data_IF_871643166600
#
_entry.id   IF_871643166600
#
_cell.length_a   1.000
_cell.length_b   1.000
_cell.length_c   1.000
_cell.angle_alpha   90.00
_cell.angle_beta   90.00
_cell.angle_gamma   90.00
#
_symmetry.space_group_name_H-M   'P 1'
#
loop_
_entity.id
_entity.type
_entity.pdbx_description
1 polymer ?
#
# COMPACT_ATOMS: atom_id res chain seq x y z
N UNK A 1 -18.60 1.57 -12.93
CA UNK A 1 -17.33 2.27 -13.74
C UNK A 1 -16.00 1.37 -12.89
N UNK A 2 -15.87 0.09 -13.23
CA UNK A 2 -14.88 -0.55 -13.82
C UNK A 2 -13.41 -0.25 -13.61
N UNK A 3 -12.97 -1.05 -12.35
CA UNK A 3 -11.97 -1.52 -12.19
C UNK A 3 -10.78 -1.74 -13.52
N UNK A 4 -10.26 -0.99 -14.07
CA UNK A 4 -9.32 -1.68 -15.19
C UNK A 4 -8.29 -1.66 -14.02
N UNK A 5 -7.82 -2.97 -13.44
CA UNK A 5 -6.78 -3.38 -12.68
C UNK A 5 -5.54 -3.29 -13.71
N UNK A 6 -4.20 -3.38 -13.21
CA UNK A 6 -2.93 -3.83 -14.15
C UNK A 6 -3.34 -5.35 -14.23
N UNK A 7 -2.45 -5.80 -15.39
CA UNK A 7 -2.16 -7.04 -15.82
C UNK A 7 -2.66 -8.07 -15.23
N UNK A 8 -3.38 -9.20 -15.63
CA UNK A 8 -4.04 -10.42 -14.84
C UNK A 8 -2.49 -10.94 -14.02
N UNK A 9 -2.51 -10.87 -12.68
CA UNK A 9 -1.69 -11.28 -11.64
C UNK A 9 -2.06 -12.90 -11.66
N UNK A 10 -1.02 -13.86 -11.90
CA UNK A 10 -1.41 -15.42 -12.45
C UNK A 10 -1.80 -15.53 -11.04
N UNK A 11 -2.59 -16.63 -10.83
CA UNK A 11 -3.59 -17.39 -10.12
C UNK A 11 -2.18 -17.73 -9.05
N UNK A 12 -2.44 -18.21 -7.44
CA UNK A 12 -1.71 -18.69 -6.85
C UNK A 12 -1.96 -19.99 -6.71
N UNK A 13 -1.00 -21.29 -7.07
CA UNK A 13 -1.39 -22.55 -6.98
C UNK A 13 -0.27 -22.67 -6.07
N UNK A 14 -0.73 -23.91 -4.95
CA UNK A 14 -0.40 -24.88 -4.55
C UNK A 14 0.60 -24.89 -3.35
N UNK A 15 0.77 -24.08 -2.22
CA UNK A 15 1.39 -24.36 -1.12
C UNK A 15 0.36 -23.57 -0.15
N UNK A 16 -0.25 -24.67 0.80
CA UNK A 16 -1.26 -24.03 1.73
C UNK A 16 -0.76 -23.47 2.75
N UNK A 17 -1.64 -22.61 3.22
CA UNK A 17 -1.07 -22.00 4.66
C UNK A 17 -0.72 -22.87 5.54
N UNK A 18 -0.38 -22.32 6.73
CA UNK A 18 0.04 -23.36 7.89
C UNK A 18 -1.44 -23.36 8.57
N UNK A 19 -1.39 -24.55 9.24
CA UNK A 19 -2.37 -24.52 9.65
C UNK A 19 -2.73 -23.64 11.50
N UNK A 20 -3.76 -22.61 11.62
CA UNK A 20 -3.84 -22.21 12.90
C UNK A 20 -4.75 -22.79 14.00
N UNK A 21 -4.61 -23.65 14.79
CA UNK A 21 -5.86 -23.49 15.53
C UNK A 21 -6.43 -22.55 16.22
N UNK A 22 -6.37 -21.55 16.30
CA UNK A 22 -7.60 -20.56 16.48
C UNK A 22 -8.43 -20.17 15.63
N UNK A 23 -7.64 -20.35 14.17
CA UNK A 23 -8.18 -20.31 12.95
C UNK A 23 -8.26 -21.56 11.84
N UNK A 24 -8.93 -22.60 12.50
CA UNK A 24 -9.02 -23.82 11.45
C UNK A 24 -9.79 -23.36 10.08
N UNK A 25 -10.03 -22.74 10.14
CA UNK A 25 -10.94 -21.99 8.64
C UNK A 25 -9.76 -21.57 7.72
N UNK A 26 -8.37 -21.04 8.17
CA UNK A 26 -7.78 -20.53 7.11
C UNK A 26 -7.33 -20.91 5.90
N UNK A 27 -7.52 -22.52 6.31
CA UNK A 27 -6.97 -23.65 5.82
C UNK A 27 -7.91 -23.41 3.92
N UNK A 28 -9.56 -23.06 4.29
CA UNK A 28 -10.49 -23.11 3.58
C UNK A 28 -10.35 -21.87 2.98
N UNK A 29 -9.92 -20.94 3.67
CA UNK A 29 -10.56 -19.27 3.16
C UNK A 29 -9.07 -18.84 2.36
N UNK A 30 -8.16 -19.25 2.29
CA UNK A 30 -6.94 -18.90 1.94
C UNK A 30 -6.76 -20.17 0.42
N UNK A 31 -7.67 -21.27 0.28
CA UNK A 31 -7.98 -21.62 -0.93
C UNK A 31 -8.84 -20.74 -2.10
N UNK A 32 -8.40 -20.26 -2.68
CA UNK A 32 -8.62 -19.60 -4.43
C UNK A 32 -10.32 -20.41 -4.78
N UNK A 33 -9.67 -21.77 -4.91
CA UNK A 33 -10.94 -22.83 -5.70
C UNK A 33 -12.16 -22.94 -4.74
N UNK A 34 -11.91 -23.03 -3.58
CA UNK A 34 -12.67 -23.60 -2.72
C UNK A 34 -13.56 -22.05 -2.13
N UNK A 35 -12.89 -20.81 -1.82
CA UNK A 35 -13.38 -19.64 -1.92
C UNK A 35 -14.44 -18.78 -2.57
N UNK A 36 -13.66 -19.60 -4.43
CA UNK A 36 -14.74 -19.51 -5.33
C UNK A 36 -15.97 -20.03 -5.59
N UNK A 37 -16.19 -21.50 -4.78
CA UNK A 37 -17.33 -21.96 -4.73
C UNK A 37 -18.39 -21.16 -3.67
N UNK A 38 -17.72 -21.21 -2.15
CA UNK A 38 -18.18 -20.18 -1.37
C UNK A 38 -18.77 -18.94 -1.43
N UNK A 39 -18.13 -18.13 -2.40
CA UNK A 39 -18.73 -16.62 -3.11
C UNK A 39 -19.72 -16.97 -3.73
N UNK A 40 -19.53 -17.84 -5.02
CA UNK A 40 -20.80 -17.99 -5.97
C UNK A 40 -21.94 -18.47 -5.35
N UNK A 41 -21.98 -19.29 -4.06
CA UNK A 41 -23.32 -19.77 -3.22
C UNK A 41 -23.41 -18.94 -2.28
N UNK A 42 -23.12 -18.11 -1.88
CA UNK A 42 -23.11 -17.30 -0.28
C UNK A 42 -23.23 -15.69 -0.95
N UNK A 43 -23.01 -14.94 -2.07
CA UNK A 43 -22.91 -13.85 -2.71
C UNK A 43 -24.00 -13.48 -3.42
N UNK A 44 -25.05 -12.54 -2.36
CA UNK A 44 -26.09 -12.47 -3.64
C UNK A 44 -26.26 -11.44 -3.92
N UNK A 45 -26.59 -11.08 -5.69
CA UNK A 45 -26.54 -9.90 -6.14
C UNK A 45 -27.51 -8.92 -6.05
N UNK A 46 -26.53 -7.25 -6.08
CA UNK A 46 -27.80 -5.89 -5.34
C UNK A 46 -29.25 -6.70 -6.07
N UNK A 47 -30.07 -5.45 -5.77
CA UNK A 47 -31.44 -6.09 -6.51
C UNK A 47 -31.52 -5.56 -7.53
N UNK A 48 -32.19 -6.67 -8.35
CA UNK A 48 -32.13 -6.74 -9.86
C UNK A 48 -31.25 -6.46 -10.67
N UNK A 49 -30.35 -7.30 -10.18
CA UNK A 49 -29.00 -7.18 -10.80
C UNK A 49 -28.45 -8.81 -10.63
N UNK A 50 -27.59 -9.34 -11.61
CA UNK A 50 -27.66 -10.46 -12.38
C UNK A 50 -26.04 -10.72 -12.54
N UNK A 51 -25.33 -11.33 -11.98
CA UNK A 51 -24.03 -11.38 -11.96
C UNK A 51 -23.59 -13.06 -12.05
N UNK A 52 -22.22 -13.15 -12.42
CA UNK A 52 -21.40 -14.53 -12.58
C UNK A 52 -20.21 -14.12 -11.96
N UNK A 53 -19.70 -14.93 -10.99
CA UNK A 53 -18.34 -14.86 -10.46
C UNK A 53 -17.71 -16.09 -11.13
N UNK A 54 -16.38 -15.52 -11.90
CA UNK A 54 -15.82 -16.34 -13.35
C UNK A 54 -14.78 -16.88 -11.84
N UNK A 55 -13.77 -15.69 -11.27
CA UNK A 55 -12.82 -16.37 -10.76
C UNK A 55 -12.19 -15.46 -9.14
N UNK A 56 -11.67 -16.11 -8.43
CA UNK A 56 -11.04 -15.51 -7.06
C UNK A 56 -9.76 -15.66 -7.12
N UNK A 57 -9.12 -14.29 -6.15
CA UNK A 57 -7.79 -13.92 -6.61
C UNK A 57 -7.90 -13.61 -4.98
N UNK A 58 -7.21 -14.03 -3.76
CA UNK A 58 -6.35 -13.75 -2.73
C UNK A 58 -5.69 -12.40 -2.93
N UNK A 59 -5.92 -11.54 -2.16
CA UNK A 59 -5.00 -10.20 -2.72
C UNK A 59 -4.27 -9.92 -1.61
N UNK A 60 -4.76 -10.04 -0.15
CA UNK A 60 -4.33 -9.64 1.18
C UNK A 60 -4.48 -10.62 2.34
N UNK A 61 -3.33 -10.59 3.05
CA UNK A 61 -3.98 -11.73 4.21
C UNK A 61 -3.11 -10.36 5.59
N UNK A 62 -3.83 -10.79 6.78
CA UNK A 62 -3.73 -9.60 7.86
C UNK A 62 -4.35 -11.00 8.84
N UNK A 63 -3.57 -11.48 9.25
CA UNK A 63 -3.52 -11.94 10.65
C UNK A 63 -2.54 -11.75 11.70
N UNK A 64 -2.81 -11.41 13.11
CA UNK A 64 -1.71 -11.03 14.03
C UNK A 64 -2.00 -12.68 14.89
N UNK A 65 -0.93 -13.08 15.19
CA UNK A 65 -0.91 -14.43 16.35
C UNK A 65 -1.81 -13.67 17.70
N UNK A 66 -1.26 -12.27 17.86
CA UNK A 66 -2.19 -11.73 19.08
C UNK A 66 -3.67 -11.19 19.21
N UNK A 67 -3.89 -11.35 17.95
CA UNK A 67 -5.43 -10.81 17.74
C UNK A 67 -6.39 -11.65 17.64
N UNK A 68 -7.55 -11.59 18.37
CA UNK A 68 -8.59 -12.92 17.65
C UNK A 68 -8.97 -12.88 16.59
N UNK A 69 -8.48 -12.14 15.51
CA UNK A 69 -9.32 -11.98 14.39
C UNK A 69 -8.20 -12.06 12.88
N UNK A 70 -9.02 -12.74 11.87
CA UNK A 70 -7.70 -12.88 10.32
C UNK A 70 -8.86 -11.98 9.97
N UNK A 71 -8.27 -11.11 8.71
CA UNK A 71 -9.17 -10.62 7.55
C UNK A 71 -8.11 -10.33 6.42
N UNK A 72 -9.11 -11.12 5.28
CA UNK A 72 -8.68 -11.83 4.07
C UNK A 72 -9.12 -10.79 2.99
N UNK A 73 -8.59 -10.26 2.11
CA UNK A 73 -9.06 -9.69 1.66
C UNK A 73 -8.57 -10.36 0.04
N UNK A 74 -9.73 -10.09 -1.42
CA UNK A 74 -9.73 -11.02 -2.55
C UNK A 74 -10.47 -10.13 -3.20
N UNK A 75 -10.04 -10.42 -4.61
CA UNK A 75 -10.36 -9.51 -5.84
C UNK A 75 -11.39 -10.44 -6.57
N UNK A 76 -12.45 -10.67 -6.55
CA UNK A 76 -13.75 -11.26 -7.99
C UNK A 76 -13.85 -10.80 -9.36
N UNK A 77 -13.39 -11.68 -9.80
CA UNK A 77 -13.51 -11.16 -11.95
C UNK A 77 -15.01 -11.80 -11.77
N UNK A 78 -16.16 -10.44 -12.32
CA UNK A 78 -17.13 -10.86 -11.96
C UNK A 78 -17.61 -10.17 -13.30
N UNK A 79 -18.18 -11.21 -14.34
CA UNK A 79 -19.05 -10.91 -15.51
C UNK A 79 -20.57 -10.98 -15.47
N UNK A 80 -21.06 -9.75 -16.34
CA UNK A 80 -22.39 -9.28 -16.10
C UNK A 80 -22.81 -9.74 -17.37
N UNK A 81 -23.98 -10.97 -17.43
CA UNK A 81 -23.93 -12.26 -18.40
C UNK A 81 -24.93 -11.12 -19.49
N UNK A 82 -26.01 -10.35 -19.17
CA UNK A 82 -26.53 -9.17 -20.25
C UNK A 82 -26.31 -8.20 -21.24
N UNK A 83 -24.69 -7.98 -20.54
CA UNK A 83 -24.24 -6.90 -21.47
C UNK A 83 -22.81 -7.46 -22.23
N UNK A 84 -22.27 -8.52 -21.03
CA UNK A 84 -20.56 -9.27 -21.37
C UNK A 84 -19.92 -8.46 -20.88
N UNK A 85 -20.43 -7.14 -20.08
CA UNK A 85 -19.15 -6.58 -19.28
C UNK A 85 -18.56 -7.30 -18.26
N UNK A 86 -17.31 -7.19 -17.86
CA UNK A 86 -16.37 -7.60 -16.85
C UNK A 86 -15.92 -6.53 -16.12
N UNK A 87 -15.13 -6.93 -14.92
CA UNK A 87 -14.43 -6.29 -13.96
C UNK A 87 -14.34 -6.46 -12.80
N UNK A 88 -13.41 -6.26 -11.63
CA UNK A 88 -12.46 -6.40 -10.25
C UNK A 88 -14.10 -6.21 -9.07
N UNK A 89 -14.08 -6.82 -8.77
CA UNK A 89 -15.05 -6.89 -7.19
C UNK A 89 -13.87 -6.79 -6.04
N UNK A 90 -13.84 -5.90 -4.99
CA UNK A 90 -12.91 -6.23 -4.13
C UNK A 90 -14.02 -6.95 -2.77
N UNK A 91 -13.71 -7.76 -2.44
CA UNK A 91 -14.24 -8.40 -1.32
C UNK A 91 -13.63 -8.86 0.26
N UNK A 92 -14.09 -8.82 1.33
CA UNK A 92 -13.18 -9.23 2.89
C UNK A 92 -14.44 -9.95 3.30
N UNK A 93 -12.83 -11.21 3.63
CA UNK A 93 -13.04 -12.17 4.86
C UNK A 93 -12.99 -11.53 6.12
N UNK A 94 -13.81 -11.62 7.05
CA UNK A 94 -13.30 -11.45 8.91
C UNK A 94 -14.00 -12.60 9.09
N UNK A 95 -12.63 -13.19 9.73
CA UNK A 95 -12.59 -14.64 10.70
C UNK A 95 -12.26 -14.13 12.04
N UNK A 96 -12.70 -14.93 13.14
CA UNK A 96 -12.76 -14.22 14.43
C UNK A 96 -12.52 -16.03 15.35
N UNK A 97 -11.46 -16.22 15.85
CA UNK A 97 -10.96 -17.06 17.21
C UNK A 97 -12.26 -17.48 17.84
N UNK A 98 -13.05 -16.73 18.24
CA UNK A 98 -14.34 -16.93 19.44
C UNK A 98 -15.79 -17.30 18.10
N UNK A 99 -15.77 -18.36 18.25
CA UNK A 99 -17.09 -19.16 18.10
C UNK A 99 -18.64 -18.05 17.98
N UNK A 100 -18.82 -17.71 17.03
CA UNK A 100 -20.21 -16.52 16.78
C UNK A 100 -19.88 -15.48 16.80
N UNK A 101 -18.65 -14.83 17.16
CA UNK A 101 -18.38 -13.35 17.23
C UNK A 101 -18.46 -13.19 15.99
N UNK A 102 -18.18 -13.33 14.76
CA UNK A 102 -18.61 -12.98 13.12
C UNK A 102 -20.07 -12.97 12.88
N UNK A 103 -20.89 -14.27 13.40
CA UNK A 103 -22.21 -14.06 13.44
C UNK A 103 -22.87 -12.50 13.71
N UNK A 104 -22.35 -12.28 15.63
CA UNK A 104 -22.73 -11.38 16.27
C UNK A 104 -22.70 -10.34 15.59
N UNK A 105 -21.40 -9.77 15.23
CA UNK A 105 -20.82 -8.83 14.08
C UNK A 105 -21.74 -8.87 12.72
N UNK A 106 -21.70 -9.69 11.88
CA UNK A 106 -23.10 -9.56 11.15
C UNK A 106 -24.24 -9.21 10.85
N UNK A 107 -24.92 -9.47 12.24
CA UNK A 107 -26.09 -9.51 12.83
C UNK A 107 -26.07 -7.63 13.19
N UNK A 108 -24.98 -7.37 13.52
CA UNK A 108 -24.60 -5.68 13.93
C UNK A 108 -24.85 -4.61 12.89
N UNK A 109 -23.97 -5.22 11.88
CA UNK A 109 -24.03 -4.46 10.60
C UNK A 109 -24.87 -4.39 9.86
N UNK A 110 -25.93 -5.77 9.81
CA UNK A 110 -27.35 -5.66 8.86
C UNK A 110 -28.44 -4.39 9.85
N UNK A 111 -28.13 -4.35 11.23
CA UNK A 111 -28.86 -3.26 11.77
C UNK A 111 -28.80 -1.46 11.52
N UNK A 112 -27.66 -1.66 11.08
CA UNK A 112 -27.15 -0.13 10.05
C UNK A 112 -27.76 0.04 8.68
N UNK A 113 -27.84 0.72 8.21
CA UNK A 113 -27.96 1.04 6.17
C UNK A 113 -26.48 1.00 5.93
N UNK A 114 -25.77 0.21 5.20
CA UNK A 114 -24.71 -0.60 4.92
C UNK A 114 -24.48 0.49 3.25
N UNK A 115 -25.29 1.17 2.61
CA UNK A 115 -25.61 1.59 1.50
C UNK A 115 -25.05 2.82 1.48
N UNK A 116 -25.48 3.67 2.69
CA UNK A 116 -25.77 5.33 2.85
C UNK A 116 -24.20 5.91 1.96
N UNK A 117 -24.73 7.02 1.43
CA UNK A 117 -23.80 7.52 0.56
C UNK A 117 -23.06 6.76 -1.09
N UNK A 118 -23.06 5.41 -0.74
CA UNK A 118 -22.26 4.82 -1.67
C UNK A 118 -23.57 4.85 -3.23
N UNK A 119 -22.43 5.21 -4.42
CA UNK A 119 -23.66 5.19 -5.81
C UNK A 119 -24.11 3.86 -6.17
N UNK A 120 -25.17 3.64 -6.80
CA UNK A 120 -25.56 2.69 -7.16
C UNK A 120 -24.83 1.54 -8.12
N UNK A 121 -24.55 2.54 -9.13
CA UNK A 121 -23.23 2.04 -9.73
C UNK A 121 -21.81 1.13 -9.36
N UNK A 122 -22.20 1.23 -7.81
CA UNK A 122 -21.07 0.65 -6.97
C UNK A 122 -21.64 -0.60 -6.46
N UNK A 123 -22.95 -0.65 -6.02
CA UNK A 123 -23.39 -2.06 -5.56
C UNK A 123 -23.65 -3.04 -6.50
N UNK A 124 -22.54 -3.72 -6.63
CA UNK A 124 -22.89 -5.18 -6.62
C UNK A 124 -23.48 -6.19 -6.77
N UNK A 125 -22.93 -6.63 -5.18
CA UNK A 125 -23.42 -7.51 -4.40
C UNK A 125 -24.42 -6.62 -3.09
N UNK A 126 -24.88 -7.22 -2.34
CA UNK A 126 -24.65 -7.13 -0.86
C UNK A 126 -23.90 -6.70 -0.34
N UNK A 127 -23.80 -5.61 0.09
CA UNK A 127 -22.47 -5.05 0.87
C UNK A 127 -22.08 -5.79 2.07
N UNK A 128 -23.33 -6.66 2.76
CA UNK A 128 -22.46 -7.24 3.54
C UNK A 128 -23.14 -8.54 3.58
N UNK A 129 -22.44 -9.67 3.58
CA UNK A 129 -22.67 -10.90 3.59
C UNK A 129 -22.05 -11.88 5.09
N UNK A 130 -22.46 -13.07 5.29
CA UNK A 130 -22.29 -14.70 6.24
C UNK A 130 -21.95 -15.40 5.46
N UNK A 131 -21.22 -16.12 5.25
CA UNK A 131 -20.67 -17.97 5.26
C UNK A 131 -20.72 -18.47 6.70
N UNK A 132 -21.80 -19.17 6.88
CA UNK A 132 -21.68 -20.35 7.89
C UNK A 132 -20.85 -21.30 8.07
N UNK A 133 -20.34 -21.98 7.09
CA UNK A 133 -19.65 -22.91 6.63
C UNK A 133 -18.21 -22.38 6.98
N UNK A 134 -17.38 -21.16 7.44
CA UNK A 134 -16.56 -20.66 7.78
C UNK A 134 -16.48 -19.50 9.32
N UNK A 135 -18.04 -19.71 9.51
CA UNK A 135 -18.37 -18.34 10.80
C UNK A 135 -17.35 -16.92 10.17
N UNK A 136 -17.56 -16.72 8.70
CA UNK A 136 -17.26 -15.90 8.14
C UNK A 136 -17.88 -14.53 7.88
N UNK A 137 -17.98 -13.08 8.55
CA UNK A 137 -18.23 -12.02 7.65
C UNK A 137 -17.46 -11.46 6.26
N UNK A 138 -18.71 -11.22 5.45
CA UNK A 138 -17.97 -10.48 4.08
C UNK A 138 -18.39 -9.40 4.08
N UNK A 139 -18.10 -8.39 3.56
CA UNK A 139 -17.62 -6.55 3.17
C UNK A 139 -17.27 -6.76 1.80
N UNK A 140 -18.57 -6.15 1.18
CA UNK A 140 -17.82 -5.78 -0.06
C UNK A 140 -17.74 -4.46 -0.65
N UNK A 141 -16.42 -4.23 -1.21
CA UNK A 141 -16.12 -3.06 -1.78
C UNK A 141 -17.11 -1.70 -2.29
N UNK A 142 -17.71 -0.89 -1.72
CA UNK A 142 -16.89 -0.09 -1.83
C UNK A 142 -17.14 0.04 0.01
N UNK A 143 -18.17 -1.07 0.59
CA UNK A 143 -18.21 -1.31 2.34
C UNK A 143 -17.37 -1.23 3.16
N UNK A 144 -16.82 -0.89 4.11
CA UNK A 144 -15.80 -0.84 4.89
C UNK A 144 -16.29 -0.41 6.96
N UNK A 145 -16.88 -0.94 7.25
CA UNK A 145 -17.14 -0.64 8.71
C UNK A 145 -16.20 0.01 9.24
N UNK A 146 -15.00 0.48 9.08
CA UNK A 146 -13.95 1.26 9.66
C UNK A 146 -13.40 2.37 9.04
N UNK A 147 -14.05 2.36 7.48
CA UNK A 147 -13.56 3.82 6.38
C UNK A 147 -15.34 3.96 5.83
N UNK A 148 -16.12 4.53 7.15
CA UNK A 148 -17.65 4.96 6.91
C UNK A 148 -17.70 6.36 5.86
N UNK A 149 -16.56 6.89 5.96
CA UNK A 149 -16.75 8.06 5.14
C UNK A 149 -15.96 7.58 3.42
N UNK A 150 -15.55 6.19 3.14
CA UNK A 150 -15.09 6.11 1.77
C UNK A 150 -16.64 6.26 0.75
N UNK A 151 -17.78 5.89 1.83
CA UNK A 151 -19.28 6.23 0.47
C UNK A 151 -19.69 7.33 -0.10
N UNK A 152 -19.40 8.67 1.21
CA UNK A 152 -19.61 9.76 0.74
C UNK A 152 -18.64 10.48 -0.24
N UNK A 153 -17.68 10.02 -0.25
CA UNK A 153 -16.26 10.11 -0.85
C UNK A 153 -16.41 9.67 -2.47
N UNK A 154 -17.13 8.57 -2.30
CA UNK A 154 -17.44 7.84 -4.15
C UNK A 154 -18.89 9.06 -4.47
N UNK A 155 -19.73 8.76 -3.37
CA UNK A 155 -21.04 9.86 -3.90
C UNK A 155 -20.66 11.35 -4.33
N UNK A 156 -19.33 11.60 -4.33
CA UNK A 156 -19.26 13.03 -4.77
C UNK A 156 -19.03 14.01 -3.55
N UNK A 157 -18.57 13.66 -2.41
CA UNK A 157 -18.38 14.75 -1.29
C UNK A 157 -17.54 15.43 -1.44
N UNK A 158 -16.23 15.30 -2.44
CA UNK A 158 -15.14 15.97 -2.73
C UNK A 158 -15.61 17.48 -4.32
N UNK A 159 -16.95 17.12 -4.53
CA UNK A 159 -16.86 18.28 -5.89
C UNK A 159 -16.53 19.34 -5.62
N UNK A 160 -16.76 20.03 -4.47
CA UNK A 160 -16.75 21.36 -3.36
C UNK A 160 -15.42 22.00 -4.06
N UNK A 161 -14.11 20.66 -4.28
CA UNK A 161 -12.47 20.41 -4.57
C UNK A 161 -12.46 21.38 -5.82
N UNK A 162 -13.11 20.29 -6.41
CA UNK A 162 -13.33 20.77 -8.71
C UNK A 162 -12.54 22.04 -8.88
N UNK A 163 -13.08 23.67 -8.19
CA UNK A 163 -12.53 24.64 -8.12
C UNK A 163 -11.37 24.82 -8.52
N UNK A 164 -10.84 23.90 -7.23
CA UNK A 164 -8.92 24.21 -6.84
C UNK A 164 -8.09 23.65 -8.12
N UNK A 165 -9.25 22.05 -8.17
CA UNK A 165 -8.50 21.19 -9.09
C UNK A 165 -8.37 22.40 -10.33
N UNK A 166 -9.44 22.94 -10.89
CA UNK A 166 -9.64 23.50 -12.21
C UNK A 166 -8.04 25.05 -12.30
N UNK A 167 -8.53 25.55 -11.07
CA UNK A 167 -7.41 26.87 -11.41
C UNK A 167 -6.02 26.29 -11.78
N UNK A 168 -5.62 24.83 -11.51
CA UNK A 168 -4.12 24.58 -12.02
C UNK A 168 -4.77 24.51 -13.42
N UNK A 169 -5.26 24.50 -14.51
CA UNK A 169 -5.58 24.57 -15.63
C UNK A 169 -5.05 26.18 -16.18
N UNK A 170 -5.00 26.61 -17.36
CA UNK A 170 -4.23 28.06 -17.82
C UNK A 170 -5.63 28.76 -17.83
N UNK A 171 -5.42 29.99 -17.54
CA UNK A 171 -6.87 31.23 -17.44
C UNK A 171 -7.80 30.40 -19.20
N UNK A 172 -9.36 30.35 -18.28
CA UNK A 172 -10.09 29.52 -19.25
C UNK A 172 -11.65 29.60 -18.15
N UNK A 173 -12.42 29.14 -19.44
CA UNK A 173 -14.30 29.31 -18.99
C UNK A 173 -14.28 27.63 -18.67
N UNK A 174 -13.12 26.52 -17.76
CA UNK A 174 -13.13 25.16 -17.74
C UNK A 174 -14.80 24.40 -17.41
N UNK A 175 -15.15 23.84 -17.57
CA UNK A 175 -16.16 22.65 -17.25
C UNK A 175 -15.84 21.59 -17.15
N UNK A 176 -16.38 21.07 -15.87
CA UNK A 176 -16.10 19.55 -15.63
C UNK A 176 -17.38 18.43 -16.87
N UNK A 177 -17.24 17.97 -17.63
CA UNK A 177 -17.79 16.79 -18.54
C UNK A 177 -17.94 15.37 -18.25
N UNK A 178 -17.06 15.06 -17.58
CA UNK A 178 -16.60 13.75 -16.64
C UNK A 178 -15.93 13.90 -15.45
N UNK A 179 -16.69 12.82 -14.72
CA UNK A 179 -15.66 12.34 -13.12
C UNK A 179 -15.43 11.00 -13.49
N UNK A 180 -14.72 10.66 -13.21
CA UNK A 180 -13.80 8.94 -12.39
C UNK A 180 -13.30 8.63 -11.64
N UNK A 181 -13.83 7.46 -10.38
CA UNK A 181 -12.72 7.68 -9.17
C UNK A 181 -12.58 6.07 -9.47
N UNK A 182 -11.52 5.96 -9.52
CA UNK A 182 -10.86 4.51 -9.56
C UNK A 182 -10.52 3.98 -8.31
N UNK A 183 -10.17 2.80 -7.48
CA UNK A 183 -9.68 2.24 -6.73
C UNK A 183 -8.05 1.92 -7.14
N UNK A 184 -6.84 2.80 -6.41
CA UNK A 184 -5.65 2.24 -6.87
C UNK A 184 -5.04 1.44 -5.39
N UNK A 185 -5.66 1.83 -4.42
CA UNK A 185 -5.36 0.86 -2.87
C UNK A 185 -6.12 0.52 -2.09
N UNK A 186 -6.45 -0.17 -1.41
CA UNK A 186 -7.32 -0.41 -0.82
C UNK A 186 -6.64 -1.53 0.53
N UNK A 187 -6.39 -0.97 1.67
CA UNK A 187 -6.18 -1.66 2.99
C UNK A 187 -7.71 -1.88 3.65
N UNK A 188 -7.97 -3.17 3.71
CA UNK A 188 -9.62 -2.92 4.14
C UNK A 188 -9.27 -2.31 6.44
N UNK A 189 -10.25 -1.68 6.41
CA UNK A 189 -10.07 -0.71 7.68
C UNK A 189 -9.15 -0.03 8.15
N UNK A 190 -8.05 0.08 6.98
CA UNK A 190 -6.90 1.38 7.30
C UNK A 190 -6.87 2.15 6.32
N UNK A 191 -7.39 2.27 5.27
CA UNK A 191 -7.52 2.91 4.11
C UNK A 191 -7.70 2.61 2.84
N UNK A 192 -8.37 4.10 2.14
CA UNK A 192 -8.30 3.71 0.31
C UNK A 192 -7.59 4.69 -0.26
N UNK A 193 -6.83 4.18 -1.28
CA UNK A 193 -6.18 5.41 -2.13
C UNK A 193 -7.13 5.67 -3.64
N UNK A 194 -7.83 6.45 -3.92
CA UNK A 194 -8.38 6.21 -5.21
C UNK A 194 -8.12 7.41 -6.06
N UNK A 195 -7.89 7.20 -7.56
CA UNK A 195 -7.46 7.75 -8.82
C UNK A 195 -8.63 8.97 -9.24
N UNK A 196 -8.53 9.98 -8.44
CA UNK A 196 -10.06 10.48 -9.39
C UNK A 196 -9.21 11.39 -10.16
N UNK A 197 -10.26 11.26 -11.85
CA UNK A 197 -9.91 11.90 -12.75
C UNK A 197 -10.93 12.66 -13.26
N UNK A 198 -10.82 13.77 -14.27
CA UNK A 198 -11.70 14.49 -14.29
C UNK A 198 -11.43 15.40 -15.75
N UNK A 199 -12.44 15.02 -16.50
CA UNK A 199 -12.41 15.27 -17.97
C UNK A 199 -13.35 16.84 -18.52
N UNK A 200 -12.57 17.85 -18.43
CA UNK A 200 -12.84 19.33 -18.65
C UNK A 200 -12.90 20.02 -20.03
N UNK A 201 -13.60 20.61 -20.19
CA UNK A 201 -13.94 21.46 -21.28
C UNK A 201 -13.59 23.26 -21.22
N UNK A 202 -13.06 23.89 -22.05
CA UNK A 202 -13.12 25.55 -21.65
C UNK A 202 -14.18 25.52 -22.82
N UNK A 203 -14.83 26.28 -22.28
CA UNK A 203 -15.97 26.98 -23.21
C UNK A 203 -16.14 28.18 -24.06
N UNK A 204 -14.70 28.63 -23.73
CA UNK A 204 -14.40 29.80 -24.83
C UNK A 204 -14.02 29.33 -26.12
N UNK A 205 -12.56 28.59 -26.13
CA UNK A 205 -11.73 28.26 -27.09
C UNK A 205 -11.96 26.71 -27.55
N UNK A 206 -12.84 25.93 -26.80
CA UNK A 206 -13.05 24.44 -26.71
C UNK A 206 -12.12 23.72 -27.12
N UNK A 207 -10.93 23.86 -25.75
CA UNK A 207 -9.86 22.81 -25.34
C UNK A 207 -10.51 22.10 -24.24
N UNK A 208 -9.69 20.82 -24.55
CA UNK A 208 -10.47 19.95 -23.47
C UNK A 208 -8.94 19.55 -22.91
N UNK A 209 -8.75 18.83 -21.63
CA UNK A 209 -8.09 18.53 -20.71
C UNK A 209 -8.46 17.67 -19.76
N UNK A 210 -7.73 16.96 -19.11
CA UNK A 210 -7.83 16.22 -18.31
C UNK A 210 -6.70 16.43 -17.10
N UNK A 211 -7.45 16.46 -16.05
CA UNK A 211 -7.10 16.67 -14.58
C UNK A 211 -6.98 15.30 -13.82
N UNK A 212 -5.86 14.83 -12.87
CA UNK A 212 -5.75 13.81 -12.13
C UNK A 212 -5.03 14.04 -10.66
N UNK A 213 -5.85 13.26 -9.87
CA UNK A 213 -5.51 13.80 -8.26
C UNK A 213 -5.54 12.22 -7.63
N UNK A 214 -4.71 11.91 -6.51
CA UNK A 214 -5.35 11.07 -5.57
C UNK A 214 -5.70 11.31 -4.41
N UNK A 215 -6.88 10.58 -4.13
CA UNK A 215 -7.58 10.84 -2.68
C UNK A 215 -7.41 9.51 -1.74
N UNK A 216 -6.86 9.82 -0.99
CA UNK A 216 -6.38 8.72 0.09
C UNK A 216 -7.65 9.29 1.35
N UNK A 217 -8.42 8.06 1.36
CA UNK A 217 -9.28 7.89 2.57
C UNK A 217 -8.78 6.93 3.88
N UNK A 218 -9.00 8.24 4.99
CA UNK A 218 -8.12 7.51 6.17
C UNK A 218 -9.17 6.92 6.90
N UNK A 219 -9.13 6.08 8.03
CA UNK A 219 -9.83 5.91 8.99
C UNK A 219 -10.08 6.70 10.30
N UNK A 220 -9.04 7.01 10.04
CA UNK A 220 -8.21 8.35 11.43
C UNK A 220 -8.14 9.91 10.72
N UNK A 221 -7.85 10.89 11.35
CA UNK A 221 -7.42 11.74 11.18
C UNK A 221 -5.77 12.35 11.09
N UNK A 222 -4.88 11.15 10.82
CA UNK A 222 -3.72 10.63 10.40
C UNK A 222 -3.21 11.87 8.98
N UNK A 223 -4.22 11.38 8.30
CA UNK A 223 -3.81 12.65 6.67
C UNK A 223 -3.34 14.24 7.03
N UNK A 224 -4.34 14.85 7.89
CA UNK A 224 -4.27 15.84 8.60
C UNK A 224 -2.55 16.16 8.56
N UNK A 225 -2.06 15.77 9.77
CA UNK A 225 -0.63 15.57 9.59
C UNK A 225 0.68 15.48 8.37
N UNK A 226 -0.58 14.67 7.85
CA UNK A 226 0.40 14.15 6.24
C UNK A 226 0.81 15.42 5.56
N UNK A 227 -0.77 16.42 5.19
CA UNK A 227 -1.26 17.48 4.79
C UNK A 227 -0.24 18.68 5.28
N UNK A 228 0.03 19.06 6.52
CA UNK A 228 0.56 19.98 6.94
C UNK A 228 1.56 19.99 6.38
N UNK A 229 2.65 18.84 6.68
CA UNK A 229 3.97 18.35 6.16
C UNK A 229 4.48 18.55 5.02
N UNK A 230 3.37 17.94 3.82
CA UNK A 230 3.38 18.24 2.84
C UNK A 230 3.67 19.77 2.36
N UNK A 231 2.65 20.76 2.77
CA UNK A 231 2.81 21.79 2.63
C UNK A 231 3.73 22.32 2.78
N UNK A 232 4.44 22.51 4.15
CA UNK A 232 5.68 22.84 4.62
C UNK A 232 6.91 22.39 3.47
N UNK A 233 7.19 21.49 3.60
CA UNK A 233 7.78 20.82 2.29
C UNK A 233 7.79 21.72 0.80
N UNK A 234 6.86 21.30 0.28
CA UNK A 234 6.52 21.97 -0.70
C UNK A 234 6.76 23.60 -0.85
N UNK A 235 6.42 24.37 0.28
CA UNK A 235 6.97 25.63 0.23
C UNK A 235 8.55 25.92 0.25
N UNK A 236 9.27 24.92 0.73
CA UNK A 236 10.48 25.15 0.68
C UNK A 236 11.00 24.16 -0.47
N UNK A 237 10.47 23.48 -1.24
CA UNK A 237 11.08 23.35 -2.73
C UNK A 237 10.64 24.37 -3.69
N UNK A 238 9.42 25.11 -3.11
CA UNK A 238 9.57 26.37 -4.22
C UNK A 238 10.70 27.49 -4.11
N UNK A 239 10.88 27.42 -2.44
CA UNK A 239 11.97 28.60 -2.20
C UNK A 239 13.36 27.76 -2.67
N UNK A 240 13.84 26.47 -3.32
CA UNK A 240 14.95 25.75 -3.87
C UNK A 240 15.89 25.30 -2.57
N UNK A 241 14.98 25.27 -1.10
CA UNK A 241 16.06 24.85 -0.29
C UNK A 241 16.41 23.58 0.31
N UNK A 242 15.65 22.30 -0.97
CA UNK A 242 15.65 21.05 -0.83
C UNK A 242 15.99 20.63 -2.03
N UNK A 243 16.52 19.48 -2.13
CA UNK A 243 17.30 18.76 -2.99
C UNK A 243 16.46 17.57 -3.69
N UNK A 244 15.46 17.60 -3.34
CA UNK A 244 14.03 16.41 -3.33
C UNK A 244 12.95 17.67 -3.52
N UNK A 245 11.88 16.78 -4.54
CA UNK A 245 10.96 17.42 -4.03
C UNK A 245 9.27 16.68 -3.47
N UNK A 246 8.32 16.54 -3.17
CA UNK A 246 7.25 16.30 -2.48
C UNK A 246 6.23 15.85 -3.45
N UNK A 247 5.20 15.24 -3.62
CA UNK A 247 3.83 15.38 -3.78
C UNK A 247 3.01 16.59 -3.64
N UNK A 248 2.53 17.24 -4.24
CA UNK A 248 1.83 18.47 -3.90
C UNK A 248 0.14 18.31 -3.34
N UNK A 249 0.22 18.27 -2.26
CA UNK A 249 -1.07 18.42 -1.72
C UNK A 249 -1.91 19.85 -2.36
N UNK A 250 -3.08 19.19 -2.42
CA UNK A 250 -4.57 19.87 -2.98
C UNK A 250 -5.37 20.24 -1.60
N UNK A 251 -5.86 19.65 -1.03
CA UNK A 251 -7.00 19.51 0.02
C UNK A 251 -6.37 18.58 1.17
N UNK A 252 -7.11 18.92 3.01
CA UNK A 252 -7.48 17.92 3.54
C UNK A 252 -9.13 18.28 3.80
N UNK A 253 -9.91 17.28 3.93
CA UNK A 253 -11.08 17.39 4.18
C UNK A 253 -11.77 16.86 5.74
N UNK A 254 -11.41 17.71 6.88
CA UNK A 254 -11.06 16.75 7.98
C UNK A 254 -12.86 15.72 8.47
N UNK A 255 -13.84 16.38 7.88
CA UNK A 255 -14.93 15.55 8.18
C UNK A 255 -15.02 14.05 7.41
N UNK A 256 -14.60 14.61 6.33
CA UNK A 256 -14.35 13.06 5.80
C UNK A 256 -13.04 12.20 5.59
N UNK A 257 -12.10 12.50 6.66
CA UNK A 257 -10.30 12.39 6.80
C UNK A 257 -9.90 12.18 5.46
N UNK A 258 -9.63 13.02 4.54
CA UNK A 258 -9.46 12.47 3.45
C UNK A 258 -8.16 13.47 2.90
N UNK A 259 -6.91 12.86 2.54
CA UNK A 259 -6.27 13.60 1.52
C UNK A 259 -6.79 13.94 0.68
N UNK A 260 -5.80 14.84 -0.43
CA UNK A 260 -6.24 14.96 -1.69
C UNK A 260 -4.99 15.34 -2.24
N UNK A 261 -4.09 14.94 -3.03
CA UNK A 261 -2.89 14.66 -3.61
C UNK A 261 -3.14 14.93 -5.10
N UNK A 262 -1.53 15.48 -5.41
CA UNK A 262 -2.04 16.10 -7.15
C UNK A 262 -1.32 14.46 -7.58
N UNK A 263 -1.52 13.93 -9.02
CA UNK A 263 -0.46 13.09 -9.55
C UNK A 263 1.13 13.75 -10.02
N UNK A 264 1.78 12.81 -9.28
CA UNK A 264 2.85 13.16 -9.08
C UNK A 264 3.77 12.95 -10.59
N UNK A 265 4.48 13.97 -11.08
CA UNK A 265 4.57 14.18 -12.44
C UNK A 265 6.12 13.15 -12.51
N UNK A 266 6.29 12.58 -13.86
CA UNK A 266 7.31 11.75 -14.15
C UNK A 266 7.00 10.15 -14.39
N UNK A 267 7.86 9.29 -14.01
CA UNK A 267 7.78 8.18 -13.97
C UNK A 267 8.62 7.35 -13.05
N UNK A 268 7.58 6.38 -12.26
CA UNK A 268 8.19 5.69 -10.76
C UNK A 268 9.60 4.97 -10.76
N UNK A 269 10.76 4.87 -9.73
CA UNK A 269 11.49 3.99 -9.92
C UNK A 269 11.26 2.79 -10.52
N UNK A 270 10.12 1.93 -9.65
CA UNK A 270 10.25 1.12 -9.93
C UNK A 270 9.60 0.46 -11.48
N UNK A 271 8.80 1.42 -11.70
CA UNK A 271 8.64 1.24 -13.62
C UNK A 271 10.05 1.23 -14.38
N UNK A 272 11.02 2.16 -14.05
CA UNK A 272 12.35 2.66 -14.88
C UNK A 272 12.66 0.98 -14.58
N UNK A 273 13.05 0.48 -13.39
CA UNK A 273 13.92 -0.39 -13.25
C UNK A 273 13.59 -1.82 -13.57
N UNK A 274 11.92 -1.99 -14.43
CA UNK A 274 11.28 -3.14 -14.86
C UNK A 274 11.70 -2.89 -16.33
N UNK A 275 11.91 -1.50 -17.10
CA UNK A 275 11.99 -1.46 -18.25
C UNK A 275 13.45 -1.73 -18.71
N UNK A 276 13.97 -2.19 -18.31
CA UNK A 276 15.81 -2.54 -18.85
C UNK A 276 16.27 -1.73 -19.06
N UNK A 277 16.39 0.09 -19.05
CA UNK A 277 17.16 0.69 -19.40
C UNK A 277 18.60 0.56 -18.37
N UNK A 278 19.25 1.18 -18.44
CA UNK A 278 20.54 1.42 -17.46
C UNK A 278 20.18 2.32 -16.21
N UNK A 279 19.60 1.07 -15.26
CA UNK A 279 19.12 1.90 -13.76
C UNK A 279 20.24 2.86 -13.53
N UNK A 280 20.77 3.37 -13.40
CA UNK A 280 22.16 3.72 -12.94
C UNK A 280 22.24 5.43 -12.25
N UNK A 281 21.54 5.84 -13.52
CA UNK A 281 20.92 7.59 -12.96
C UNK A 281 20.29 7.81 -12.45
N UNK A 282 19.18 6.88 -12.83
CA UNK A 282 17.52 6.91 -11.97
C UNK A 282 17.79 6.23 -10.16
N UNK A 283 18.63 5.94 -10.41
CA UNK A 283 19.12 5.51 -8.93
C UNK A 283 20.32 6.24 -8.48
N UNK A 284 21.27 6.76 -8.75
CA UNK A 284 21.89 7.98 -8.22
C UNK A 284 21.61 9.34 -8.07
N UNK A 285 20.54 9.88 -8.70
CA UNK A 285 19.73 10.52 -8.43
C UNK A 285 18.93 10.04 -6.83
N UNK A 286 17.73 9.45 -7.41
CA UNK A 286 17.22 8.75 -6.24
C UNK A 286 18.52 8.74 -5.06
N UNK A 287 19.42 8.18 -4.92
CA UNK A 287 20.47 7.93 -3.54
C UNK A 287 20.47 9.34 -3.16
N UNK A 288 20.78 10.40 -4.21
CA UNK A 288 21.10 11.69 -3.67
C UNK A 288 20.13 12.64 -2.87
N UNK A 289 18.74 12.15 -3.59
CA UNK A 289 17.59 12.63 -2.88
C UNK A 289 17.43 11.88 -1.41
N UNK A 290 17.70 10.53 -1.64
CA UNK A 290 17.13 9.98 -0.15
C UNK A 290 18.30 10.62 0.88
N UNK A 291 19.40 10.95 0.24
CA UNK A 291 20.41 11.26 1.60
C UNK A 291 20.30 12.90 1.55
N UNK A 292 19.73 13.71 1.04
CA UNK A 292 19.38 15.03 1.27
C UNK A 292 18.32 15.10 2.51
N UNK A 293 17.02 14.12 1.81
CA UNK A 293 15.87 13.87 2.94
C UNK A 293 16.20 13.64 4.68
N UNK A 294 17.23 12.52 4.41
CA UNK A 294 17.88 11.84 5.45
C UNK A 294 18.06 13.14 6.40
N UNK A 295 18.97 14.32 5.95
CA UNK A 295 20.09 15.12 6.51
C UNK A 295 18.72 16.20 7.10
N UNK A 296 17.63 16.32 6.25
CA UNK A 296 17.14 17.82 6.33
C UNK A 296 16.36 17.63 7.15
N UNK A 297 16.49 18.72 8.59
CA UNK A 297 15.84 19.42 9.16
C UNK A 297 14.44 19.83 8.79
N UNK A 298 13.38 18.83 9.16
CA UNK A 298 12.46 19.41 8.43
C UNK A 298 11.26 20.73 8.90
N UNK A 299 11.73 21.21 9.87
CA UNK A 299 11.39 22.81 9.83
C UNK A 299 9.87 22.44 10.86
N UNK A 300 8.90 21.18 11.07
CA UNK A 300 8.06 20.82 11.70
C UNK A 300 8.58 20.27 13.22
N UNK A 301 8.18 21.17 14.33
CA UNK A 301 7.89 20.33 15.39
C UNK A 301 6.96 19.25 15.44
N UNK A 302 6.42 18.85 14.94
CA UNK A 302 5.28 18.16 15.06
C UNK A 302 5.61 16.48 14.35
N UNK A 303 6.52 16.47 14.06
CA UNK A 303 6.87 15.16 13.24
C UNK A 303 7.51 14.12 14.69
N UNK A 304 6.77 13.10 14.60
CA UNK A 304 6.61 12.35 15.68
C UNK A 304 8.21 11.64 15.83
N UNK A 305 8.72 11.21 16.56
CA UNK A 305 9.97 10.53 17.06
C UNK A 305 9.77 9.07 16.62
N UNK A 306 10.77 8.06 16.34
CA UNK A 306 10.05 6.95 16.08
C UNK A 306 11.84 5.73 16.89
N UNK A 307 11.52 5.94 18.21
CA UNK A 307 13.25 5.05 19.01
C UNK A 307 12.95 3.94 18.73
N UNK A 308 14.68 3.22 18.90
CA UNK A 308 14.69 2.32 18.05
C UNK A 308 13.97 0.93 18.76
N UNK A 309 13.43 0.84 20.03
CA UNK A 309 11.86 0.17 20.15
C UNK A 309 10.90 0.13 19.74
N UNK A 310 10.99 0.61 18.94
CA UNK A 310 9.67 0.91 18.25
C UNK A 310 10.01 0.37 16.86
N UNK A 311 11.82 0.35 16.52
CA UNK A 311 12.02 -0.13 15.19
C UNK A 311 11.78 -2.09 15.22
N UNK A 312 12.36 -2.39 16.56
CA UNK A 312 13.14 -3.46 16.92
C UNK A 312 11.24 -4.09 17.11
N UNK A 313 10.20 -3.69 17.74
CA UNK A 313 8.82 -4.25 17.56
C UNK A 313 8.27 -4.39 16.65
N UNK A 314 8.82 -3.71 15.44
CA UNK A 314 8.12 -4.09 13.92
C UNK A 314 9.19 -5.38 13.53
N UNK A 315 10.00 -4.91 13.41
CA UNK A 315 10.81 -6.24 13.40
C UNK A 315 9.86 -7.50 13.52
N UNK A 316 10.32 -7.34 14.81
CA UNK A 316 9.14 -9.01 15.77
C UNK A 316 8.32 -9.21 15.44
N UNK A 317 7.55 -8.06 14.50
CA UNK A 317 5.88 -8.43 14.62
C UNK A 317 6.27 -9.12 12.78
N UNK A 318 7.22 -8.24 12.07
CA UNK A 318 7.76 -9.35 10.59
C UNK A 318 8.08 -10.76 11.02
N UNK A 319 8.99 -10.80 11.94
CA UNK A 319 9.50 -11.85 12.26
C UNK A 319 8.61 -13.07 12.49
N UNK A 320 7.50 -12.54 13.52
CA UNK A 320 6.87 -13.75 13.87
C UNK A 320 5.87 -14.13 12.94
N UNK A 321 5.39 -13.41 11.93
CA UNK A 321 4.35 -13.83 10.70
C UNK A 321 5.52 -14.60 9.52
N UNK A 322 7.06 -14.62 9.50
CA UNK A 322 7.55 -15.21 8.69
C UNK A 322 7.67 -16.70 9.50
N UNK A 323 8.09 -16.43 10.73
CA UNK A 323 8.27 -17.65 11.60
C UNK A 323 7.05 -18.73 11.50
N UNK A 324 5.81 -17.98 11.46
CA UNK A 324 4.73 -18.90 11.24
C UNK A 324 3.93 -19.18 9.72
N UNK A 325 4.37 -18.47 8.51
CA UNK A 325 4.01 -18.69 7.70
C UNK A 325 5.06 -19.58 6.93
N UNK A 326 6.17 -19.68 7.29
CA UNK A 326 7.22 -20.78 7.14
C UNK A 326 8.24 -21.12 8.37
N UNK A 327 7.55 -21.98 9.27
CA UNK A 327 8.27 -22.67 10.38
C UNK A 327 9.66 -23.58 10.14
N UNK A 328 9.65 -23.75 9.19
CA UNK A 328 11.33 -24.28 8.21
C UNK A 328 12.19 -23.12 8.70
N UNK A 329 12.20 -21.63 8.01
CA UNK A 329 13.23 -20.58 8.90
C UNK A 329 12.76 -20.16 9.93
N UNK A 330 12.06 -20.75 10.80
CA UNK A 330 11.99 -19.83 12.03
C UNK A 330 12.81 -19.27 12.78
N UNK A 331 13.94 -20.77 12.96
CA UNK A 331 15.51 -20.51 13.58
C UNK A 331 16.23 -19.76 12.83
N UNK A 332 16.23 -19.44 11.72
CA UNK A 332 17.39 -18.26 11.26
C UNK A 332 16.79 -17.27 11.22
N UNK A 333 15.34 -16.93 11.33
CA UNK A 333 14.80 -15.57 11.30
C UNK A 333 15.17 -15.06 12.89
N UNK A 334 14.45 -16.04 13.66
CA UNK A 334 14.86 -15.49 15.09
C UNK A 334 16.43 -15.13 15.58
N UNK A 335 17.31 -15.74 14.76
CA UNK A 335 18.92 -15.45 14.35
C UNK A 335 19.58 -14.24 14.26
N UNK A 336 18.84 -13.69 13.08
CA UNK A 336 18.90 -12.42 12.64
C UNK A 336 18.10 -11.44 13.25
N UNK A 337 16.77 -11.98 13.84
CA UNK A 337 16.29 -10.82 14.58
C UNK A 337 16.88 -10.50 15.83
N UNK A 338 17.76 -11.26 16.76
CA UNK A 338 18.49 -11.62 17.49
C UNK A 338 19.83 -10.58 18.03
N UNK A 339 20.81 -10.90 16.27
CA UNK A 339 21.52 -10.20 16.14
C UNK A 339 21.25 -8.53 15.90
N UNK A 340 20.35 -8.24 15.26
CA UNK A 340 19.94 -7.20 14.66
C UNK A 340 19.20 -6.51 15.97
N UNK A 341 18.86 -6.89 17.19
CA UNK A 341 18.48 -6.46 18.59
C UNK A 341 19.34 -6.02 19.23
N UNK A 342 20.49 -7.04 19.13
CA UNK A 342 22.00 -6.88 19.77
C UNK A 342 22.56 -5.98 19.65
N UNK A 343 22.81 -5.78 18.19
CA UNK A 343 23.70 -4.63 17.16
C UNK A 343 23.04 -3.21 16.76
N UNK A 344 22.11 -3.32 16.85
CA UNK A 344 21.70 -2.11 17.16
C UNK A 344 21.73 -0.88 18.52
N UNK A 345 22.27 0.11 18.04
CA UNK A 345 22.58 1.48 19.31
C UNK A 345 21.24 2.28 18.75
N UNK A 346 20.58 3.37 20.13
CA UNK A 346 20.03 4.56 19.55
C UNK A 346 20.65 5.14 19.06
N UNK A 347 20.28 5.90 18.01
CA UNK A 347 21.22 7.40 17.77
C UNK A 347 20.35 8.63 16.87
N UNK A 348 21.14 9.63 17.19
CA UNK A 348 20.55 11.07 17.25
C UNK A 348 19.22 10.41 15.99
N UNK A 349 18.06 11.12 15.90
CA UNK A 349 16.94 10.84 15.44
C UNK A 349 17.01 11.63 14.07
N UNK A 350 16.70 11.68 12.79
CA UNK A 350 17.02 12.31 11.52
C UNK A 350 15.72 11.89 10.46
N UNK A 351 15.23 12.67 10.15
CA UNK A 351 13.99 12.65 8.65
C UNK A 351 13.91 11.09 8.42
N UNK A 352 13.03 10.49 8.23
CA UNK A 352 12.99 9.14 7.18
C UNK A 352 11.84 9.30 6.93
N UNK A 353 11.54 8.90 5.38
CA UNK A 353 10.69 8.67 4.78
C UNK A 353 9.69 7.24 5.94
N UNK A 354 9.94 6.27 6.35
CA UNK A 354 9.40 5.30 6.80
C UNK A 354 9.08 4.37 6.39
N UNK A 355 8.71 5.13 4.86
CA UNK A 355 7.96 3.47 4.27
C UNK A 355 9.07 3.67 2.23
N UNK A 356 10.04 4.19 2.66
CA UNK A 356 10.69 4.01 1.16
C UNK A 356 10.78 3.22 0.56
N UNK A 357 10.68 2.74 -0.59
CA UNK A 357 10.50 1.82 -1.68
C UNK A 357 10.14 2.46 -3.15
N UNK A 358 10.68 1.25 -4.31
CA UNK A 358 10.85 2.30 -6.01
C UNK A 358 9.54 2.45 -6.26
N UNK A 359 8.37 2.32 -6.00
CA UNK A 359 6.84 2.64 -6.36
C UNK A 359 6.65 3.92 -5.37
N UNK A 360 7.78 4.24 -4.45
CA UNK A 360 7.28 5.95 -3.82
C UNK A 360 8.20 7.04 -4.25
N UNK A 361 8.87 6.66 -4.95
CA UNK A 361 9.88 7.36 -6.10
C UNK A 361 9.36 7.74 -7.24
N UNK A 362 9.33 8.87 -7.82
CA UNK A 362 9.07 9.11 -8.93
C UNK A 362 10.33 10.00 -9.60
N UNK A 363 10.75 9.93 -11.04
CA UNK A 363 11.60 11.17 -11.39
C UNK A 363 11.11 12.18 -12.50
N UNK A 364 11.06 12.86 -12.27
CA UNK A 364 10.70 13.71 -13.71
C UNK A 364 12.16 14.63 -14.05
N UNK A 365 12.70 13.69 -15.29
CA UNK A 365 13.76 14.43 -15.59
C UNK A 365 14.88 13.88 -14.82
N UNK A 366 15.17 15.25 -13.85
CA UNK A 366 16.81 15.25 -12.86
C UNK A 366 15.80 15.49 -11.32
N UNK A 367 14.55 15.77 -11.47
CA UNK A 367 13.93 15.63 -10.43
C UNK A 367 13.44 14.65 -9.72
N UNK A 368 13.83 14.88 -8.34
CA UNK A 368 13.08 13.35 -7.45
C UNK A 368 12.10 13.81 -6.94
N UNK A 369 11.00 13.28 -6.78
CA UNK A 369 9.61 13.24 -6.11
C UNK A 369 8.98 12.27 -5.07
N UNK A 370 9.30 12.18 -3.94
CA UNK A 370 8.69 11.44 -2.67
C UNK A 370 7.22 11.39 -2.93
N UNK A 371 6.50 10.21 -2.69
CA UNK A 371 5.54 10.44 -2.57
C UNK A 371 4.83 8.99 -1.42
N UNK A 372 3.62 9.26 -0.70
CA UNK A 372 3.17 8.16 0.16
C UNK A 372 4.57 8.75 1.63
N UNK A 373 4.32 10.23 1.81
CA UNK A 373 4.74 10.68 3.39
C UNK A 373 4.07 10.55 4.91
N UNK A 374 2.86 9.57 4.59
CA UNK A 374 2.22 9.42 5.74
C UNK A 374 3.02 8.60 6.92
N UNK A 375 4.26 8.13 6.68
CA UNK A 375 5.24 7.26 7.84
C UNK A 375 6.41 8.19 7.98
N UNK A 376 6.09 9.54 7.49
CA UNK A 376 7.63 10.23 7.92
C UNK A 376 7.52 10.47 9.01
N UNK A 377 8.52 10.21 9.71
CA UNK A 377 8.75 9.92 11.63
C UNK A 377 10.18 10.64 11.42
N UNK A 378 11.07 11.00 12.81
CA UNK A 378 12.24 11.45 12.95
C UNK A 378 12.99 9.99 13.24
N UNK A 379 13.77 9.00 13.04
CA UNK A 379 14.56 8.05 13.37
C UNK A 379 15.38 7.99 12.71
N UNK A 380 16.12 6.29 12.48
CA UNK A 380 17.59 6.11 13.01
C UNK A 380 17.28 6.19 10.81
N UNK A 381 18.60 7.56 10.64
CA UNK A 381 18.51 7.33 9.37
C UNK A 381 19.03 6.38 7.95
N UNK A 382 19.55 5.36 8.36
CA UNK A 382 19.83 4.48 8.19
C UNK A 382 18.83 3.34 6.98
N UNK A 383 17.79 3.33 8.16
CA UNK A 383 16.02 2.82 7.75
C UNK A 383 16.05 2.96 6.21
N UNK A 384 16.05 4.10 6.08
CA UNK A 384 15.75 4.19 4.46
C UNK A 384 16.49 3.61 3.47
N UNK A 385 17.62 3.49 3.30
CA UNK A 385 18.02 2.91 2.45
C UNK A 385 18.39 1.68 2.75
N UNK A 386 17.88 0.64 3.51
CA UNK A 386 18.02 -0.22 4.00
C UNK A 386 16.75 -1.01 3.47
N UNK A 387 15.48 0.20 3.63
CA UNK A 387 14.09 -0.75 3.37
C UNK A 387 14.47 -0.46 1.75
N UNK A 388 14.74 0.50 0.83
CA UNK A 388 15.02 0.41 -0.51
C UNK A 388 15.80 -0.34 -0.92
N UNK A 389 17.17 -1.13 -0.86
CA UNK A 389 18.13 -2.26 -0.77
C UNK A 389 17.51 -3.62 -0.48
N UNK A 390 16.75 -3.81 0.47
CA UNK A 390 15.66 -4.63 0.75
C UNK A 390 14.70 -4.92 -0.15
N UNK A 391 14.24 -3.60 -0.72
CA UNK A 391 12.77 -4.01 -1.85
C UNK A 391 13.59 -4.43 -3.34
N UNK A 392 14.78 -3.29 -3.39
CA UNK A 392 14.97 -3.75 -4.90
C UNK A 392 15.85 -5.50 -4.73
N UNK A 393 16.78 -5.31 -4.01
CA UNK A 393 17.66 -6.70 -3.64
C UNK A 393 16.63 -8.22 -3.23
N UNK A 394 15.45 -7.98 -2.91
CA UNK A 394 14.34 -8.65 -2.98
C UNK A 394 13.40 -8.80 -3.77
N UNK A 395 13.41 -7.67 -5.10
CA UNK A 395 12.71 -8.22 -6.43
C UNK A 395 11.45 -7.68 -6.43
N UNK A 396 10.96 -7.01 -5.15
CA UNK A 396 9.44 -6.82 -4.71
C UNK A 396 8.90 -6.02 -5.54
N UNK A 397 8.25 -6.67 -6.51
CA UNK A 397 7.45 -5.99 -8.08
C UNK A 397 8.56 -5.78 -8.64
N UNK A 398 9.65 -6.48 -8.86
CA UNK A 398 10.41 -6.77 -10.05
C UNK A 398 10.81 -8.21 -10.43
N UNK A 399 9.80 -8.85 -10.40
CA UNK A 399 10.27 -10.37 -10.86
C UNK A 399 10.81 -10.71 -12.26
N UNK A 400 10.44 -9.19 -13.36
CA UNK A 400 11.16 -9.37 -14.40
C UNK A 400 12.64 -9.27 -14.36
N UNK A 401 12.90 -8.73 -13.19
CA UNK A 401 14.45 -8.19 -13.38
C UNK A 401 15.34 -9.29 -12.75
N UNK A 402 16.32 -9.35 -14.12
CA UNK A 402 17.36 -10.73 -13.20
C UNK A 402 17.72 -10.37 -11.65
N UNK A 403 17.98 -11.60 -11.19
CA UNK A 403 18.47 -11.48 -9.60
C UNK A 403 19.59 -10.79 -9.40
N UNK A 404 20.57 -10.91 -10.22
CA UNK A 404 22.16 -10.16 -10.21
C UNK A 404 21.71 -9.02 -10.72
N UNK A 405 21.43 -8.19 -11.58
CA UNK A 405 20.86 -7.00 -11.91
C UNK A 405 20.11 -6.40 -10.56
N UNK A 406 19.40 -7.06 -9.97
CA UNK A 406 18.56 -6.38 -9.10
C UNK A 406 19.81 -6.23 -7.77
N UNK A 407 20.44 -6.93 -7.75
CA UNK A 407 21.25 -6.89 -6.45
C UNK A 407 22.52 -5.88 -7.11
N UNK A 408 22.96 -5.66 -8.48
CA UNK A 408 23.75 -4.60 -8.91
C UNK A 408 23.29 -3.47 -8.38
N UNK A 409 22.38 -3.45 -8.58
CA UNK A 409 21.22 -2.02 -8.48
C UNK A 409 21.22 -1.41 -7.14
N UNK A 410 20.95 -2.52 -6.44
CA UNK A 410 20.35 -2.00 -4.70
C UNK A 410 22.19 -1.50 -4.28
N UNK A 411 23.11 -2.24 -4.34
CA UNK A 411 24.74 -2.03 -3.95
C UNK A 411 24.81 -0.89 -4.71
N UNK A 412 24.20 -0.01 -6.09
CA UNK A 412 25.18 0.91 -6.86
C UNK A 412 24.07 2.04 -5.83
N UNK A 413 22.66 1.57 -5.91
CA UNK A 413 22.22 2.77 -4.55
C UNK A 413 22.52 3.05 -3.39
N UNK A 414 22.89 2.09 -2.81
CA UNK A 414 23.56 2.23 -1.38
C UNK A 414 24.85 2.86 -1.57
N UNK A 415 25.92 2.12 -2.30
CA UNK A 415 26.95 2.83 -2.13
C UNK A 415 26.86 4.55 -2.83
N UNK A 416 26.35 4.79 -3.45
CA UNK A 416 25.68 6.62 -3.98
C UNK A 416 25.48 7.33 -2.87
N UNK A 417 24.68 6.64 -1.93
CA UNK A 417 23.97 7.54 -1.07
C UNK A 417 24.67 7.56 0.55
N UNK A 418 25.80 6.42 0.46
CA UNK A 418 27.00 6.87 1.40
C UNK A 418 27.92 7.26 1.05
N UNK A 419 27.91 7.92 0.16
CA UNK A 419 28.83 9.12 -0.35
C UNK A 419 28.33 10.31 0.21
N UNK A 420 27.47 10.77 0.00
CA UNK A 420 26.62 11.92 0.73
C UNK A 420 26.08 12.00 2.09
N UNK A 421 26.19 11.24 2.76
CA UNK A 421 25.71 10.96 4.39
C UNK A 421 27.18 10.67 5.53
N UNK A 422 27.39 11.01 6.52
CA UNK A 422 28.23 10.92 7.37
C UNK A 422 28.44 9.26 7.34
N UNK A 423 30.04 9.08 7.02
CA UNK A 423 30.51 7.82 6.97
C UNK A 423 30.80 7.01 8.37
N UNK A 424 29.60 7.85 9.44
CA UNK A 424 29.45 6.98 10.56
C UNK A 424 28.19 6.11 10.16
N UNK A 425 27.16 6.54 9.58
CA UNK A 425 26.12 5.49 9.26
C UNK A 425 26.43 4.36 8.39
N UNK A 426 27.53 4.45 7.54
CA UNK A 426 27.59 3.07 6.98
C UNK A 426 27.93 1.96 7.87
N UNK A 427 28.69 1.66 9.25
CA UNK A 427 28.61 0.88 9.74
C UNK A 427 27.22 -0.12 10.40
N UNK A 428 26.33 0.38 10.28
CA UNK A 428 25.29 -0.08 10.81
C UNK A 428 23.89 -0.78 9.45
N UNK A 429 24.23 -0.19 8.27
CA UNK A 429 24.11 -0.66 7.17
C UNK A 429 23.56 -1.84 6.85
N UNK A 430 24.34 -3.15 7.38
CA UNK A 430 24.30 -4.67 6.99
C UNK A 430 23.38 -4.73 8.06
N UNK A 431 23.29 -4.50 9.31
CA UNK A 431 22.11 -4.64 10.66
C UNK A 431 21.15 -4.19 9.92
N UNK A 432 20.67 -3.46 9.77
CA UNK A 432 19.44 -2.28 9.28
C UNK A 432 18.99 -2.82 7.64
N UNK A 433 19.86 -3.47 6.64
CA UNK A 433 19.40 -4.49 5.71
C UNK A 433 18.83 -5.71 5.84
N UNK A 434 19.41 -6.56 6.92
CA UNK A 434 18.77 -7.99 7.73
C UNK A 434 17.96 -7.64 8.26
N UNK A 435 17.21 -6.27 8.95
CA UNK A 435 15.97 -6.41 9.87
C UNK A 435 14.74 -6.15 8.59
N UNK A 436 15.38 -5.24 7.30
CA UNK A 436 14.38 -5.03 6.49
C UNK A 436 14.00 -5.62 5.54
N UNK A 437 15.11 -6.65 5.33
CA UNK A 437 14.94 -7.96 4.57
C UNK A 437 13.75 -8.93 5.10
N UNK A 438 13.60 -9.18 6.73
CA UNK A 438 12.79 -10.01 7.11
C UNK A 438 11.35 -8.99 6.97
N UNK A 439 11.80 -7.73 7.28
CA UNK A 439 10.14 -7.04 6.89
C UNK A 439 9.81 -7.15 5.87
N UNK A 440 10.70 -7.00 4.68
CA UNK A 440 10.08 -7.58 3.40
C UNK A 440 9.64 -8.83 2.80
N UNK A 441 10.41 -9.87 3.81
CA UNK A 441 9.69 -11.00 3.55
C UNK A 441 8.10 -11.07 4.10
N UNK A 442 8.01 -10.84 5.67
CA UNK A 442 6.73 -10.20 5.47
C UNK A 442 5.86 -9.94 4.66
N UNK A 443 6.27 -8.78 4.28
CA UNK A 443 5.41 -8.32 3.72
C UNK A 443 5.10 -9.11 1.98
N UNK A 444 6.02 -9.72 1.46
CA UNK A 444 5.95 -10.75 0.60
C UNK A 444 4.32 -11.62 0.48
N UNK A 445 4.79 -12.03 1.98
CA UNK A 445 3.52 -13.62 2.21
C UNK A 445 2.31 -12.22 2.52
N UNK A 446 2.30 -10.99 3.40
CA UNK A 446 0.64 -10.25 3.42
C UNK A 446 -0.01 -10.15 2.45
N UNK A 447 0.87 -9.90 1.21
CA UNK A 447 0.97 -9.52 0.12
C UNK A 447 0.50 -10.46 -0.91
N UNK A 448 0.47 -11.92 -0.93
CA UNK A 448 0.21 -13.52 -1.30
C UNK A 448 0.68 -12.71 -2.52
N UNK A 449 2.08 -12.22 -2.59
CA UNK A 449 3.07 -11.96 -4.42
C UNK A 449 3.35 -13.82 -4.69
N UNK A 450 3.27 -13.50 -6.02
CA UNK A 450 3.11 -15.02 -6.91
C UNK A 450 4.62 -15.46 -6.24
N UNK A 451 4.74 -16.93 -5.91
CA UNK A 451 5.76 -17.56 -5.14
C UNK A 451 6.28 -16.72 -4.31
N UNK A 452 5.04 -16.52 -3.56
CA UNK A 452 5.69 -15.95 -2.17
C UNK A 452 6.83 -16.69 -1.32
N UNK A 453 6.13 -18.55 -0.96
CA UNK A 453 7.00 -18.70 -0.25
C UNK A 453 8.53 -18.98 -0.69
N UNK A 454 8.97 -19.14 -2.20
CA UNK A 454 10.34 -18.80 -2.58
C UNK A 454 11.08 -17.82 -2.80
N UNK A 455 10.41 -16.74 -2.82
CA UNK A 455 10.67 -15.75 -2.39
C UNK A 455 10.93 -15.13 -0.97
N UNK A 456 10.35 -15.67 0.13
CA UNK A 456 10.37 -15.27 1.84
C UNK A 456 11.49 -15.46 2.01
N UNK A 457 11.71 -16.88 1.22
CA UNK A 457 13.29 -18.01 1.65
C UNK A 457 14.15 -17.14 1.04
N UNK A 458 14.49 -16.89 0.45
CA UNK A 458 15.25 -15.81 -0.96
C UNK A 458 15.58 -14.52 0.14
N UNK A 459 14.58 -13.89 0.64
CA UNK A 459 14.94 -12.81 1.51
C UNK A 459 15.38 -12.91 2.87
N UNK A 460 15.15 -14.15 3.25
CA UNK A 460 15.79 -14.37 4.22
C UNK A 460 17.04 -14.87 4.25
N UNK A 461 17.70 -15.62 3.69
CA UNK A 461 18.76 -15.78 3.18
C UNK A 461 19.78 -14.81 2.71
N UNK A 462 19.33 -13.61 1.89
CA UNK A 462 19.56 -12.27 1.48
C UNK A 462 20.22 -11.71 3.07
N UNK A 463 19.04 -12.09 3.76
CA UNK A 463 19.00 -11.27 5.34
C UNK A 463 19.79 -11.74 6.39
N UNK A 464 20.82 -13.09 6.09
CA UNK A 464 21.51 -13.91 6.58
C UNK A 464 23.06 -12.98 6.22
N UNK A 465 23.45 -13.25 4.55
CA UNK A 465 24.18 -12.48 4.15
C UNK A 465 24.67 -10.87 4.35
N UNK A 466 23.66 -10.67 4.92
CA UNK A 466 24.01 -8.67 5.04
C UNK A 466 24.50 -8.88 6.70
N UNK A 467 24.67 -10.16 7.16
CA UNK A 467 25.24 -9.87 8.81
C UNK A 467 27.00 -9.72 8.64
N UNK A 468 27.53 -10.35 7.74
CA UNK A 468 28.79 -11.24 7.34
C UNK A 468 28.36 -12.15 7.14
#
# INVERSE_FOLDING_TARGET
MRVTSQAPRPAVHGVGFPADPDFPQLAIASDPERMLELFRRHLEPAAGKRYRIQDCIPLRFRCRQSTARCVLQYTLHVLEPGTGRSWDQGVTGLLYAQKGAAERLWREMQATDPSHGIPDDWLTFRLVGFIPDLEMVVQVFPYDRKLRNLGPVLGGALRDLEPQLLARLAPGEWCVTQRTMEPTRYRTELGAALKYTLQVRDGGVGRAATLRCFVKVYRNDHGEHTFELLKSLGERVERGETRYSVVRPVAYRKELRTLVLEEAPGTALQQLLRQGHDPAGPLRLTARAVAAFNQDDLGNGDVSRSPLAVQLEELRRGASIVEWARPQLATEVRAITAAVAAGLEEVPPAAIHGDLKPDHVFLAGDEVIFIDLDSVVLGDPVRDPAHMFAYVAGRVGLDAVPVEDARAAARLFAAEYFDHVPAAWRRRFGLHCAGALVEVASAIFRRQEAHWPEKVAAAVAAARDCMG
#
